data_IF_359012693644
#
_entry.id   IF_359012693644
#
_cell.length_a   1.000
_cell.length_b   1.000
_cell.length_c   1.000
_cell.angle_alpha   90.00
_cell.angle_beta   90.00
_cell.angle_gamma   90.00
#
_symmetry.space_group_name_H-M   'P 1'
#
loop_
_entity.id
_entity.type
_entity.pdbx_description
1 polymer ?
#
# COMPACT_ATOMS: atom_id res chain seq x y z
N UNK A 1 -30.82 -4.21 3.77
CA UNK A 1 -29.63 -4.87 3.76
C UNK A 1 -28.91 -4.97 5.08
N UNK A 2 -28.95 -5.75 5.93
CA UNK A 2 -28.39 -5.53 7.66
C UNK A 2 -26.72 -5.65 7.12
N UNK A 3 -26.15 -6.21 5.87
CA UNK A 3 -24.70 -6.93 6.20
C UNK A 3 -24.52 -6.61 4.86
N UNK A 4 -24.77 -5.67 3.81
CA UNK A 4 -24.38 -5.47 2.60
C UNK A 4 -23.27 -4.81 2.47
N UNK A 5 -22.74 -3.83 3.37
CA UNK A 5 -21.87 -3.39 2.94
C UNK A 5 -20.38 -4.49 3.40
N UNK A 6 -20.73 -5.21 3.86
CA UNK A 6 -19.44 -6.42 4.07
C UNK A 6 -19.22 -6.73 2.63
N UNK A 7 -19.76 -6.45 1.25
CA UNK A 7 -20.03 -7.24 0.10
C UNK A 7 -18.58 -5.86 -0.55
N UNK A 8 -18.18 -4.97 0.00
CA UNK A 8 -17.14 -3.91 -0.39
C UNK A 8 -15.91 -4.14 -0.23
N UNK A 9 -15.21 -5.31 0.32
CA UNK A 9 -14.41 -6.13 0.60
C UNK A 9 -14.27 -6.85 -0.63
N UNK A 10 -14.81 -7.48 -1.34
CA UNK A 10 -14.82 -8.71 -2.30
C UNK A 10 -13.91 -8.00 -3.71
N UNK A 11 -14.22 -6.91 -4.20
CA UNK A 11 -13.71 -6.47 -5.36
C UNK A 11 -11.82 -5.83 -4.75
N UNK A 12 -11.58 -5.39 -4.15
CA UNK A 12 -9.63 -5.52 -3.63
C UNK A 12 -8.92 -6.44 -3.03
N UNK A 13 -10.19 -7.39 -2.69
CA UNK A 13 -9.64 -9.24 -2.72
C UNK A 13 -9.32 -9.74 -4.08
N UNK A 14 -10.28 -9.55 -4.61
CA UNK A 14 -10.24 -9.93 -6.03
C UNK A 14 -9.41 -9.44 -7.18
N UNK A 15 -8.87 -8.03 -7.28
CA UNK A 15 -7.78 -7.54 -7.67
C UNK A 15 -6.66 -7.86 -6.99
N UNK A 16 -6.62 -8.09 -5.86
CA UNK A 16 -4.90 -8.68 -5.06
C UNK A 16 -5.00 -10.02 -5.66
N UNK A 17 -5.94 -10.92 -5.48
CA UNK A 17 -5.55 -12.19 -6.11
C UNK A 17 -5.66 -12.23 -7.24
N UNK A 18 -6.00 -11.61 -8.51
CA UNK A 18 -5.57 -11.30 -9.96
C UNK A 18 -4.35 -10.80 -9.79
N UNK A 19 -4.00 -9.92 -9.32
CA UNK A 19 -2.63 -9.32 -9.42
C UNK A 19 -1.28 -10.55 -9.05
N UNK A 20 -1.80 -11.03 -7.91
CA UNK A 20 -0.88 -12.00 -7.41
C UNK A 20 -0.67 -13.75 -8.24
N UNK A 21 -1.64 -13.85 -8.70
CA UNK A 21 -1.49 -14.88 -9.98
C UNK A 21 -0.74 -14.22 -11.27
N UNK A 22 -0.94 -13.15 -11.48
CA UNK A 22 -0.31 -12.31 -12.73
C UNK A 22 1.06 -12.09 -12.35
N UNK A 23 1.51 -11.48 -11.26
CA UNK A 23 2.93 -12.17 -10.78
C UNK A 23 3.70 -13.11 -10.62
N UNK A 24 2.87 -14.40 -10.57
CA UNK A 24 3.64 -15.44 -10.57
C UNK A 24 3.61 -15.75 -11.88
N UNK A 25 2.71 -15.56 -12.79
CA UNK A 25 3.19 -16.08 -13.97
C UNK A 25 4.13 -15.39 -14.93
N UNK A 26 4.73 -14.55 -13.73
CA UNK A 26 5.30 -13.60 -14.91
C UNK A 26 6.78 -13.52 -14.58
N UNK A 27 6.83 -14.63 -13.46
CA UNK A 27 8.15 -15.14 -13.63
C UNK A 27 8.89 -16.94 -14.23
N UNK A 28 9.92 -16.06 -14.65
CA UNK A 28 10.00 -17.78 -15.15
C UNK A 28 11.02 -18.30 -13.91
N UNK A 29 11.75 -20.11 -13.90
CA UNK A 29 12.15 -20.75 -13.33
C UNK A 29 13.97 -20.33 -12.99
N UNK A 30 14.06 -19.42 -14.19
CA UNK A 30 15.24 -18.88 -14.21
C UNK A 30 16.02 -18.03 -13.13
N UNK A 31 14.56 -17.26 -12.50
CA UNK A 31 15.14 -16.28 -11.45
C UNK A 31 15.91 -16.46 -10.16
N UNK A 32 15.80 -18.02 -9.82
CA UNK A 32 15.85 -18.56 -8.52
C UNK A 32 17.67 -18.05 -8.16
N UNK A 33 18.34 -18.11 -9.45
CA UNK A 33 19.99 -18.46 -9.22
C UNK A 33 20.48 -16.71 -8.63
N UNK A 34 19.59 -16.06 -9.73
CA UNK A 34 19.88 -14.46 -9.77
C UNK A 34 20.35 -13.71 -8.68
N UNK A 35 19.97 -13.92 -7.21
CA UNK A 35 20.46 -13.60 -6.03
C UNK A 35 21.67 -14.15 -5.89
N UNK A 36 22.21 -15.22 -5.83
CA UNK A 36 23.76 -15.84 -6.02
C UNK A 36 24.51 -15.34 -6.67
N UNK A 37 24.52 -15.47 -7.74
CA UNK A 37 25.03 -14.46 -9.33
C UNK A 37 25.45 -12.60 -8.82
N UNK A 38 24.65 -12.13 -8.54
CA UNK A 38 24.80 -10.87 -8.33
C UNK A 38 25.43 -10.48 -6.66
N UNK A 39 25.13 -11.68 -6.04
CA UNK A 39 25.65 -11.21 -4.65
C UNK A 39 27.38 -11.79 -4.70
N UNK A 40 27.56 -13.18 -5.41
CA UNK A 40 28.98 -13.25 -6.44
C UNK A 40 29.94 -11.90 -7.01
N UNK A 41 29.02 -11.88 -7.67
CA UNK A 41 29.57 -10.06 -8.47
C UNK A 41 29.80 -9.65 -7.64
N UNK A 42 29.25 -9.19 -6.64
CA UNK A 42 29.50 -7.89 -5.38
C UNK A 42 30.80 -8.33 -4.49
N UNK A 43 30.71 -9.72 -3.96
CA UNK A 43 31.75 -10.25 -3.26
C UNK A 43 33.21 -10.00 -3.94
N UNK A 44 33.35 -10.08 -5.32
CA UNK A 44 34.61 -10.17 -6.64
C UNK A 44 34.75 -8.54 -6.13
N UNK A 45 34.42 -7.74 -6.16
CA UNK A 45 34.72 -6.46 -6.05
C UNK A 45 35.36 -5.28 -4.84
N UNK A 46 36.07 -4.65 -5.01
CA UNK A 46 37.06 -4.08 -3.97
C UNK A 46 35.75 -3.48 -3.14
N UNK A 47 35.37 -3.98 -1.85
CA UNK A 47 34.78 -3.46 -0.95
C UNK A 47 35.39 -2.19 0.03
N UNK A 48 36.52 -2.48 -0.37
CA UNK A 48 36.97 -1.32 1.13
C UNK A 48 37.39 -0.27 0.56
N UNK A 49 36.97 0.10 -0.90
CA UNK A 49 36.84 1.64 -1.42
C UNK A 49 36.16 2.23 -0.73
N UNK A 50 36.45 3.86 -0.30
CA UNK A 50 35.58 4.65 0.23
C UNK A 50 33.97 5.03 -0.56
N UNK A 51 34.51 5.34 -1.73
CA UNK A 51 32.92 5.18 -2.82
C UNK A 51 31.81 4.54 -2.50
N UNK A 52 32.55 2.73 -2.20
CA UNK A 52 31.62 1.78 -1.89
C UNK A 52 31.30 1.70 -0.83
N UNK A 53 31.90 2.05 0.73
CA UNK A 53 31.58 2.36 1.87
C UNK A 53 30.39 3.46 2.37
N UNK A 54 30.59 4.80 1.22
CA UNK A 54 29.68 5.57 1.38
C UNK A 54 28.61 5.83 0.25
N UNK A 55 28.20 4.84 -0.73
CA UNK A 55 27.14 3.97 -1.32
C UNK A 55 26.68 3.26 -0.43
N UNK A 56 27.18 2.33 -0.24
CA UNK A 56 26.59 1.19 0.65
C UNK A 56 25.74 2.37 1.81
N UNK A 57 26.30 3.06 2.78
CA UNK A 57 25.92 3.82 4.13
C UNK A 57 24.55 4.81 3.35
N UNK A 58 24.88 5.20 2.02
CA UNK A 58 23.70 6.13 1.59
C UNK A 58 22.11 5.17 1.57
N UNK A 59 22.50 4.09 0.64
CA UNK A 59 21.43 3.10 0.64
C UNK A 59 20.67 2.55 1.31
N UNK A 60 21.78 1.96 2.79
CA UNK A 60 21.45 1.22 3.86
C UNK A 60 20.57 2.60 4.22
N UNK A 61 20.67 3.60 4.75
CA UNK A 61 19.79 4.71 5.71
C UNK A 61 18.35 5.27 4.73
N UNK A 62 18.63 5.16 3.31
CA UNK A 62 17.02 5.07 2.47
C UNK A 62 16.72 4.16 2.84
N UNK A 63 16.75 3.12 3.29
CA UNK A 63 16.15 1.75 3.93
C UNK A 63 15.34 2.09 4.63
N UNK A 64 16.37 2.48 5.98
CA UNK A 64 15.53 2.59 7.14
C UNK A 64 14.67 3.58 7.45
N UNK A 65 15.41 4.87 6.88
CA UNK A 65 14.48 5.70 6.87
C UNK A 65 12.79 5.38 6.04
N UNK A 66 12.75 4.96 4.88
CA UNK A 66 11.60 3.89 4.13
C UNK A 66 10.58 3.64 5.64
N UNK A 67 11.41 2.84 6.10
CA UNK A 67 11.04 1.91 7.36
C UNK A 67 10.12 2.31 8.18
N UNK A 68 11.24 3.52 8.70
CA UNK A 68 10.47 4.49 9.50
C UNK A 68 9.21 4.90 9.18
N UNK A 69 9.49 5.54 8.07
CA UNK A 69 8.04 6.11 7.18
C UNK A 69 6.82 4.53 7.85
N UNK A 70 7.54 3.98 6.46
CA UNK A 70 6.62 3.18 6.83
C UNK A 70 5.55 2.58 8.55
N UNK A 71 6.50 1.90 9.25
CA UNK A 71 5.73 1.22 9.97
C UNK A 71 5.36 3.12 10.84
N UNK A 72 5.59 4.26 10.76
CA UNK A 72 4.85 5.07 11.38
C UNK A 72 3.34 5.26 10.51
N UNK A 73 3.17 4.87 9.02
CA UNK A 73 2.15 5.41 8.95
C UNK A 73 0.95 3.84 8.99
N UNK A 74 1.67 2.81 9.37
CA UNK A 74 1.11 1.47 9.40
C UNK A 74 0.76 1.77 10.96
N UNK A 75 0.74 2.04 11.70
CA UNK A 75 0.43 2.22 13.51
C UNK A 75 -0.55 3.36 13.26
N UNK A 76 -0.26 4.90 12.56
CA UNK A 76 -1.22 5.14 12.48
C UNK A 76 -2.43 5.54 11.43
N UNK A 77 -2.42 4.05 10.88
CA UNK A 77 -3.41 3.70 10.32
C UNK A 77 -4.01 2.95 10.91
N UNK A 78 -3.49 1.42 11.95
CA UNK A 78 -4.25 0.76 12.32
C UNK A 78 -5.22 1.24 14.02
N UNK A 79 -4.74 2.77 14.47
CA UNK A 79 -5.16 3.59 15.00
C UNK A 79 -6.82 3.73 14.79
N UNK A 80 -6.50 4.86 13.80
CA UNK A 80 -7.43 5.55 13.07
C UNK A 80 -8.17 4.46 12.82
N UNK A 81 -8.11 3.61 12.28
CA UNK A 81 -9.29 2.26 11.28
C UNK A 81 -9.88 1.83 12.92
N UNK A 82 -9.20 1.41 13.52
CA UNK A 82 -9.20 0.05 14.61
C UNK A 82 -10.65 1.27 15.37
N UNK A 83 -10.39 2.98 15.58
CA UNK A 83 -11.08 4.14 16.02
C UNK A 83 -12.83 3.60 15.18
N UNK A 84 -12.73 3.73 14.02
CA UNK A 84 -13.62 4.12 13.05
C UNK A 84 -14.64 2.82 13.29
N UNK A 85 -13.86 1.47 13.02
CA UNK A 85 -14.42 0.37 13.44
C UNK A 85 -15.02 0.41 14.23
N UNK A 86 -14.90 0.64 15.56
CA UNK A 86 -15.16 1.15 16.96
C UNK A 86 -16.07 1.79 16.94
N UNK A 87 -16.25 2.89 16.48
CA UNK A 87 -17.54 3.98 16.79
C UNK A 87 -18.51 3.87 15.69
N UNK A 88 -18.20 2.56 14.66
CA UNK A 88 -19.66 2.51 13.72
C UNK A 88 -20.45 1.51 13.90
N UNK A 89 -20.55 0.72 14.94
CA UNK A 89 -20.99 -0.56 15.49
C UNK A 89 -21.54 -0.47 17.00
N UNK A 90 -22.26 -1.03 16.95
CA UNK A 90 -22.77 -1.76 18.18
C UNK A 90 -22.49 -2.60 18.72
N UNK A 91 -22.26 -3.16 19.82
CA UNK A 91 -21.34 -4.48 20.37
C UNK A 91 -21.36 -5.69 19.47
N UNK A 92 -22.76 -5.79 19.06
CA UNK A 92 -23.16 -7.50 18.21
C UNK A 92 -22.08 -7.35 17.31
N UNK A 93 -22.41 -6.01 16.37
CA UNK A 93 -21.96 -5.88 15.04
C UNK A 93 -20.36 -5.94 14.78
N UNK A 94 -19.76 -5.75 16.07
CA UNK A 94 -18.22 -5.25 16.07
C UNK A 94 -17.99 -6.64 16.49
N UNK A 95 -18.66 -7.46 17.21
CA UNK A 95 -18.15 -8.96 17.43
C UNK A 95 -17.73 -9.42 15.82
N UNK A 96 -18.62 -9.60 15.06
CA UNK A 96 -19.06 -9.61 13.98
C UNK A 96 -17.81 -9.53 12.69
N UNK A 97 -17.64 -7.97 13.07
CA UNK A 97 -16.34 -7.09 12.48
C UNK A 97 -15.44 -8.14 12.73
N UNK A 98 -14.88 -7.68 14.27
CA UNK A 98 -13.48 -9.01 14.64
C UNK A 98 -13.39 -10.63 14.11
N UNK A 99 -14.67 -11.04 14.23
CA UNK A 99 -14.22 -12.20 13.82
C UNK A 99 -13.77 -12.19 12.49
N UNK A 100 -14.60 -11.72 11.37
CA UNK A 100 -14.16 -11.29 9.74
C UNK A 100 -12.89 -10.58 9.80
N UNK A 101 -12.23 -9.94 10.17
CA UNK A 101 -10.76 -9.06 10.35
C UNK A 101 -10.31 -10.02 10.83
N UNK A 102 -9.83 -10.96 12.02
CA UNK A 102 -9.61 -12.12 12.38
C UNK A 102 -9.14 -13.25 11.31
N UNK A 103 -9.84 -13.58 10.41
CA UNK A 103 -9.96 -14.53 9.56
C UNK A 103 -9.23 -14.14 8.16
N UNK A 104 -9.32 -12.53 8.40
CA UNK A 104 -8.75 -12.56 6.89
C UNK A 104 -7.48 -11.74 7.39
N UNK A 105 -6.70 -11.56 8.79
CA UNK A 105 -5.31 -12.01 9.04
C UNK A 105 -5.29 -13.39 9.24
N UNK A 106 -5.79 -14.34 9.87
CA UNK A 106 -4.95 -15.42 9.63
C UNK A 106 -5.11 -15.65 8.25
N UNK A 107 -5.63 -15.90 7.15
CA UNK A 107 -5.61 -16.17 5.64
C UNK A 107 -4.47 -15.57 4.65
N UNK A 108 -4.27 -14.23 5.24
CA UNK A 108 -3.36 -13.64 5.23
C UNK A 108 -1.87 -13.73 5.35
N UNK A 109 -1.83 -13.83 6.81
CA UNK A 109 -0.51 -14.67 7.41
C UNK A 109 -0.18 -15.94 7.04
N UNK A 110 -1.13 -16.68 6.99
CA UNK A 110 -1.37 -17.95 6.41
C UNK A 110 -0.80 -18.08 4.85
N UNK A 111 -0.95 -17.17 3.91
CA UNK A 111 -1.14 -17.18 2.91
C UNK A 111 0.88 -16.85 2.85
N UNK A 112 1.07 -15.48 3.44
CA UNK A 112 2.74 -15.55 3.59
C UNK A 112 3.78 -16.34 4.37
N UNK A 113 3.02 -17.36 5.18
CA UNK A 113 3.78 -18.09 5.57
C UNK A 113 4.14 -19.08 4.67
N UNK A 114 2.77 -19.73 3.77
CA UNK A 114 2.88 -20.96 2.68
C UNK A 114 3.79 -20.10 1.54
N UNK A 115 4.11 -18.71 1.18
CA UNK A 115 4.38 -18.18 0.51
C UNK A 115 6.03 -18.08 0.43
N UNK A 116 6.22 -18.26 1.79
CA UNK A 116 8.02 -18.14 2.19
C UNK A 116 8.00 -19.68 2.42
N UNK A 117 7.40 -20.43 2.58
CA UNK A 117 8.02 -22.69 2.40
C UNK A 117 7.81 -22.30 1.28
N UNK A 118 6.54 -22.25 0.28
CA UNK A 118 7.20 -22.62 -0.63
C UNK A 118 8.02 -22.12 -1.84
N UNK A 119 8.53 -20.72 -1.39
CA UNK A 119 9.39 -19.81 -1.64
C UNK A 119 8.72 -19.77 -3.68
N UNK A 120 7.40 -18.99 -3.32
CA UNK A 120 6.43 -18.58 -4.25
C UNK A 120 7.36 -17.40 -4.71
N UNK A 121 6.77 -16.94 -6.06
CA UNK A 121 7.78 -15.80 -6.48
C UNK A 121 7.89 -14.13 -5.99
N UNK A 122 6.58 -14.42 -5.71
CA UNK A 122 6.11 -12.81 -4.93
C UNK A 122 7.24 -12.52 -3.93
N UNK A 123 7.43 -13.67 -2.80
CA UNK A 123 8.14 -14.11 -1.82
C UNK A 123 9.76 -14.16 -2.53
N UNK A 124 10.01 -14.64 -3.24
CA UNK A 124 11.09 -14.37 -3.69
C UNK A 124 12.32 -13.61 -4.28
N UNK A 125 11.14 -12.84 -5.20
CA UNK A 125 11.63 -11.49 -5.84
C UNK A 125 11.89 -10.15 -5.03
N UNK A 126 10.44 -10.35 -3.80
CA UNK A 126 10.26 -9.04 -3.19
C UNK A 126 11.41 -9.24 -1.78
N UNK A 127 10.96 -10.32 -1.42
CA UNK A 127 12.17 -10.07 -0.01
C UNK A 127 13.22 -10.94 0.18
N UNK A 128 13.52 -12.80 -0.55
CA UNK A 128 14.39 -13.03 -0.69
C UNK A 128 15.64 -12.90 -1.47
N UNK A 129 15.09 -12.13 -2.71
CA UNK A 129 16.24 -11.55 -3.53
C UNK A 129 16.85 -10.71 -2.88
N UNK A 130 16.52 -9.01 -2.35
CA UNK A 130 18.00 -8.67 -1.81
C UNK A 130 18.55 -9.38 -0.63
N UNK A 131 17.49 -9.80 0.77
CA UNK A 131 18.13 -10.49 1.45
C UNK A 131 19.29 -11.27 1.08
N UNK A 132 18.54 -12.33 0.31
CA UNK A 132 19.89 -13.33 -0.32
C UNK A 132 21.39 -12.94 -0.90
N UNK A 133 20.84 -11.86 -1.95
CA UNK A 133 22.02 -11.01 -2.39
C UNK A 133 23.18 -10.40 -1.12
N UNK A 134 22.24 -9.99 -0.45
CA UNK A 134 23.10 -9.10 0.69
C UNK A 134 24.12 -10.14 1.41
N UNK A 135 23.68 -11.28 2.25
CA UNK A 135 23.97 -12.75 2.51
C UNK A 135 25.00 -12.76 1.77
N UNK A 136 24.94 -13.23 0.32
CA UNK A 136 25.76 -13.79 -0.61
C UNK A 136 27.03 -12.84 -1.10
N UNK A 137 27.20 -11.47 -0.19
CA UNK A 137 28.33 -10.54 -0.60
C UNK A 137 29.34 -10.78 1.01
N UNK A 138 29.05 -11.45 2.16
CA UNK A 138 29.73 -12.04 2.94
C UNK A 138 29.97 -10.64 3.97
N UNK A 139 29.79 -9.62 3.17
CA UNK A 139 30.20 -7.61 3.86
C UNK A 139 29.41 -7.67 5.15
N UNK A 140 28.43 -8.28 5.27
CA UNK A 140 27.74 -7.98 6.39
C UNK A 140 27.50 -9.56 7.39
N UNK A 141 27.85 -9.46 9.15
CA UNK A 141 27.62 -9.72 9.92
C UNK A 141 26.68 -10.59 9.96
N UNK A 142 26.73 -11.89 10.75
CA UNK A 142 25.52 -12.30 10.62
C UNK A 142 24.24 -11.66 12.01
N UNK A 143 24.67 -11.22 12.55
CA UNK A 143 24.24 -10.50 13.68
C UNK A 143 23.06 -10.00 13.11
N UNK A 144 23.66 -8.49 12.52
CA UNK A 144 23.17 -7.61 11.42
C UNK A 144 22.03 -8.33 10.46
N UNK A 145 22.46 -8.84 10.04
CA UNK A 145 21.13 -9.60 9.16
C UNK A 145 19.76 -10.09 9.23
N UNK A 146 19.99 -10.87 10.71
CA UNK A 146 19.04 -10.99 12.09
C UNK A 146 18.09 -10.09 12.07
N UNK A 147 18.73 -8.78 12.56
CA UNK A 147 17.83 -7.91 12.93
C UNK A 147 17.20 -7.10 11.54
N UNK A 148 18.02 -7.34 10.22
CA UNK A 148 17.39 -6.96 8.74
C UNK A 148 16.13 -7.61 8.87
N UNK A 149 16.52 -8.92 8.91
CA UNK A 149 15.22 -10.34 8.64
C UNK A 149 14.21 -10.02 9.69
N UNK A 150 14.60 -9.91 10.94
CA UNK A 150 13.55 -8.81 11.81
C UNK A 150 12.58 -8.56 11.35
N UNK A 151 13.28 -6.94 10.87
CA UNK A 151 12.41 -5.58 10.59
C UNK A 151 11.63 -5.96 9.05
N UNK A 152 11.70 -7.17 8.20
CA UNK A 152 11.28 -7.19 7.07
C UNK A 152 10.25 -8.30 7.40
N UNK A 153 10.61 -9.19 8.31
CA UNK A 153 9.20 -10.05 8.68
C UNK A 153 8.07 -9.18 9.64
N UNK A 154 8.56 -8.14 10.12
CA UNK A 154 7.31 -7.43 10.76
C UNK A 154 6.81 -6.19 9.84
N UNK A 155 7.65 -5.67 8.85
CA UNK A 155 7.23 -4.99 7.64
C UNK A 155 6.50 -5.70 7.00
N UNK A 156 6.19 -7.12 7.02
CA UNK A 156 5.87 -8.04 6.04
C UNK A 156 4.06 -8.38 6.37
N UNK A 157 4.09 -8.88 7.82
CA UNK A 157 3.31 -9.12 8.65
C UNK A 157 2.25 -7.50 9.17
N UNK A 158 3.03 -6.36 9.08
CA UNK A 158 2.46 -5.24 8.81
C UNK A 158 1.45 -4.64 7.78
N UNK A 159 2.00 -5.17 6.55
CA UNK A 159 1.71 -5.09 4.88
C UNK A 159 0.33 -6.17 4.78
N UNK A 160 0.08 -7.12 5.92
CA UNK A 160 -0.96 -8.23 5.60
C UNK A 160 -2.35 -7.47 6.85
N UNK A 161 -1.95 -6.87 7.97
CA UNK A 161 -2.58 -6.36 9.43
C UNK A 161 -3.60 -5.81 8.84
N UNK A 162 -2.13 -4.03 8.19
CA UNK A 162 -3.21 -2.98 8.37
C UNK A 162 -3.90 -2.76 7.09
N UNK A 163 -3.82 -3.47 5.88
CA UNK A 163 -5.03 -3.32 4.70
C UNK A 163 -6.33 -4.16 5.25
N UNK A 164 -5.99 -4.89 5.68
CA UNK A 164 -7.25 -5.89 6.59
C UNK A 164 -8.11 -4.87 7.13
N UNK A 165 -7.44 -4.25 8.25
CA UNK A 165 -8.08 -3.15 9.02
C UNK A 165 -8.20 -1.69 8.29
N UNK A 166 -8.25 -1.56 7.01
CA UNK A 166 -8.22 -0.38 6.14
C UNK A 166 -9.04 -0.97 5.21
N UNK A 167 -9.66 -2.14 4.80
CA UNK A 167 -10.62 -2.87 4.31
C UNK A 167 -12.13 -2.53 5.12
N UNK A 168 -11.87 -3.73 6.39
CA UNK A 168 -12.87 -3.14 7.49
C UNK A 168 -13.41 -2.38 7.65
N UNK A 169 -12.50 -0.97 7.79
CA UNK A 169 -12.95 0.49 8.31
C UNK A 169 -13.16 1.13 7.17
N UNK A 170 -12.81 0.71 5.66
CA UNK A 170 -13.88 1.36 4.69
C UNK A 170 -15.23 0.69 4.82
N UNK A 171 -15.54 -0.45 4.88
CA UNK A 171 -16.84 -1.27 4.77
C UNK A 171 -17.76 -0.67 5.87
N UNK A 172 -16.93 -0.24 7.37
CA UNK A 172 -17.72 -0.09 8.40
C UNK A 172 -17.93 1.56 8.22
N UNK A 173 -17.74 2.35 7.49
CA UNK A 173 -18.08 3.83 6.77
C UNK A 173 -19.61 3.92 6.54
N UNK A 174 -20.08 2.37 6.04
CA UNK A 174 -21.48 2.42 5.22
C UNK A 174 -22.61 1.57 6.02
N UNK A 175 -21.86 1.60 7.85
CA UNK A 175 -22.58 0.67 8.55
C UNK A 175 -23.91 1.69 8.70
N UNK A 176 -24.99 0.97 9.10
CA UNK A 176 -26.02 1.82 9.12
C UNK A 176 -26.13 2.39 10.55
N UNK A 177 -26.34 3.29 11.01
CA UNK A 177 -26.87 3.87 12.29
C UNK A 177 -27.10 2.88 13.84
N UNK A 178 -25.64 3.31 14.33
CA UNK A 178 -26.59 2.76 15.85
C UNK A 178 -27.76 2.94 16.22
N UNK A 179 -27.97 4.34 16.47
CA UNK A 179 -29.41 4.91 16.59
C UNK A 179 -30.13 5.42 15.47
N UNK A 180 -31.99 5.14 15.58
CA UNK A 180 -32.14 5.31 14.57
C UNK A 180 -33.44 7.28 14.14
N UNK A 181 -32.60 7.57 15.54
CA UNK A 181 -33.31 8.76 16.00
C UNK A 181 -32.45 10.25 15.53
N UNK A 182 -31.02 9.62 15.20
CA UNK A 182 -29.84 10.52 14.44
C UNK A 182 -30.64 10.72 13.40
N UNK A 183 -29.73 11.92 13.18
CA UNK A 183 -30.19 13.03 12.19
C UNK A 183 -29.32 12.32 10.85
N UNK A 184 -30.01 11.99 9.67
CA UNK A 184 -29.94 11.25 8.42
C UNK A 184 -28.62 12.08 7.98
N UNK A 185 -29.09 12.96 7.73
CA UNK A 185 -28.20 14.31 7.10
C UNK A 185 -26.49 14.45 8.08
N UNK A 186 -27.03 14.64 9.46
CA UNK A 186 -24.97 14.35 10.20
C UNK A 186 -24.51 13.18 9.90
N UNK A 187 -25.65 12.14 10.04
CA UNK A 187 -24.56 10.20 10.12
C UNK A 187 -24.26 10.59 8.45
N UNK A 188 -24.68 10.96 7.45
CA UNK A 188 -24.11 10.86 6.09
C UNK A 188 -23.16 11.54 5.94
N UNK A 189 -23.03 12.42 6.18
CA UNK A 189 -21.41 13.57 6.47
C UNK A 189 -20.36 12.88 7.09
N UNK A 190 -20.74 12.35 8.38
CA UNK A 190 -19.96 11.55 9.22
C UNK A 190 -19.40 10.05 8.42
N UNK A 191 -20.16 9.51 7.83
CA UNK A 191 -19.75 8.09 7.06
C UNK A 191 -18.36 9.26 6.07
N UNK A 192 -19.20 9.78 4.93
CA UNK A 192 -18.03 10.41 3.98
C UNK A 192 -16.81 10.93 4.89
N UNK A 193 -16.86 11.88 5.43
CA UNK A 193 -15.29 12.43 6.43
C UNK A 193 -15.09 11.01 7.01
N UNK A 194 -14.98 10.11 7.45
CA UNK A 194 -14.87 8.55 7.70
C UNK A 194 -13.97 8.03 6.39
N UNK A 195 -15.03 7.97 5.56
CA UNK A 195 -14.38 7.80 4.01
C UNK A 195 -13.34 8.13 3.64
N UNK A 196 -13.23 9.34 3.80
CA UNK A 196 -12.13 10.24 3.15
C UNK A 196 -10.88 10.06 4.49
N UNK A 197 -11.25 9.74 5.67
CA UNK A 197 -10.22 9.63 6.31
C UNK A 197 -8.99 8.16 6.04
N UNK A 198 -10.32 7.18 5.86
CA UNK A 198 -9.81 5.79 5.20
C UNK A 198 -8.79 6.12 3.98
N UNK A 199 -9.53 6.38 2.68
CA UNK A 199 -8.65 7.21 1.74
C UNK A 199 -7.56 7.50 1.75
N UNK A 200 -7.12 8.32 2.38
CA UNK A 200 -5.81 9.22 2.72
C UNK A 200 -5.07 8.27 3.61
N UNK A 201 -5.44 8.01 4.29
CA UNK A 201 -4.33 6.71 5.27
C UNK A 201 -4.04 5.51 4.24
N UNK A 202 -5.27 5.09 3.01
CA UNK A 202 -4.97 4.21 2.46
C UNK A 202 -3.52 4.95 1.41
N UNK A 203 -4.02 5.45 0.75
CA UNK A 203 -2.92 6.19 0.32
C UNK A 203 -1.23 6.65 0.58
N UNK A 204 -1.43 7.06 2.15
CA UNK A 204 -0.28 6.82 2.98
C UNK A 204 0.37 5.81 3.13
N UNK A 205 -0.68 4.49 3.36
CA UNK A 205 0.42 3.30 3.30
C UNK A 205 0.74 2.68 2.13
N UNK A 206 -0.12 2.94 1.16
CA UNK A 206 0.10 2.71 -0.46
C UNK A 206 1.68 3.55 -0.97
N UNK A 207 1.83 4.57 -0.74
CA UNK A 207 3.36 5.46 -0.41
C UNK A 207 4.44 4.92 0.11
N UNK A 208 4.10 4.64 1.53
CA UNK A 208 5.20 4.44 2.58
C UNK A 208 5.47 3.03 1.75
N UNK A 209 4.17 1.89 1.63
CA UNK A 209 5.07 0.47 1.34
C UNK A 209 5.25 0.74 -0.05
N UNK A 210 4.85 0.98 -1.20
CA UNK A 210 5.75 1.07 -2.22
C UNK A 210 7.16 1.62 -2.26
N UNK A 211 7.16 3.05 -1.43
CA UNK A 211 8.92 3.12 -0.97
C UNK A 211 9.58 2.65 -0.37
N UNK A 212 9.02 1.70 0.72
CA UNK A 212 9.98 0.85 1.66
C UNK A 212 9.89 -0.02 0.66
N UNK A 213 9.40 -0.93 0.15
CA UNK A 213 9.66 -1.61 -1.60
C UNK A 213 10.70 -1.24 -2.00
N UNK A 214 10.42 -0.49 -2.77
CA UNK A 214 11.68 0.03 -3.56
C UNK A 214 13.15 0.26 -2.84
N UNK A 215 13.27 0.95 -1.74
CA UNK A 215 14.39 0.94 -1.53
C UNK A 215 15.19 -0.17 -1.12
N UNK A 216 14.01 -1.26 -0.76
CA UNK A 216 14.45 -2.27 0.03
C UNK A 216 15.33 -3.36 -1.05
N UNK A 217 14.77 -3.36 -2.50
CA UNK A 217 15.19 -3.89 -4.06
C UNK A 217 16.32 -3.13 -3.97
N UNK A 218 16.48 -1.92 -3.85
CA UNK A 218 17.67 -1.05 -4.64
C UNK A 218 18.86 -1.12 -3.73
N UNK A 219 18.44 -1.54 -2.20
CA UNK A 219 19.47 -1.15 -1.38
C UNK A 219 20.64 -2.32 -2.31
N UNK A 220 21.00 -3.49 -2.99
CA UNK A 220 21.84 -4.68 -3.24
C UNK A 220 22.69 -3.36 -4.64
N UNK A 221 21.70 -3.13 -5.40
CA UNK A 221 22.11 -2.28 -6.55
C UNK A 221 22.85 -0.82 -6.91
N UNK A 222 23.02 -0.59 -4.82
CA UNK A 222 23.74 0.09 -4.64
C UNK A 222 25.03 -0.26 -4.41
N UNK A 223 25.62 -1.19 -4.00
CA UNK A 223 26.74 -2.55 -3.89
C UNK A 223 27.23 -2.67 -5.35
N UNK A 224 26.62 -2.43 -6.53
CA UNK A 224 27.35 -3.28 -8.44
C UNK A 224 27.90 -1.81 -8.78
N UNK A 225 29.44 -2.59 -8.64
CA UNK A 225 30.02 -1.19 -9.52
C UNK A 225 30.02 -0.78 -10.57
N UNK A 226 29.62 -2.65 -11.60
CA UNK A 226 29.40 -2.38 -12.98
C UNK A 226 28.06 -1.50 -13.18
N UNK A 227 28.07 -0.23 -13.86
CA UNK A 227 26.86 0.60 -14.49
C UNK A 227 25.87 -0.25 -15.40
N UNK A 228 26.35 -1.16 -15.69
CA UNK A 228 25.44 -1.85 -16.80
C UNK A 228 24.42 -2.69 -16.26
N UNK A 229 24.99 -3.72 -15.10
CA UNK A 229 24.05 -4.34 -14.50
C UNK A 229 23.37 -3.33 -13.18
N UNK A 230 24.20 -2.51 -12.94
CA UNK A 230 23.48 -1.94 -11.95
C UNK A 230 21.86 -1.17 -12.30
N UNK A 231 22.04 -0.54 -13.67
CA UNK A 231 20.94 -0.17 -14.05
C UNK A 231 20.06 -0.92 -14.60
N UNK A 232 20.66 -2.16 -15.35
CA UNK A 232 19.69 -3.42 -15.42
C UNK A 232 18.84 -3.79 -14.28
N UNK A 233 19.12 -4.28 -13.02
CA UNK A 233 18.98 -4.13 -11.94
C UNK A 233 17.91 -2.89 -11.49
N UNK A 234 18.12 -2.19 -10.74
CA UNK A 234 17.67 -0.87 -11.36
C UNK A 234 16.27 -0.81 -11.49
N UNK A 235 16.15 -0.92 -13.02
CA UNK A 235 15.02 -1.09 -14.00
C UNK A 235 14.35 -2.32 -13.67
N UNK A 236 14.87 -3.60 -13.18
CA UNK A 236 13.48 -4.55 -12.94
C UNK A 236 13.15 -4.15 -11.02
N UNK A 237 13.94 -3.65 -10.48
CA UNK A 237 13.23 -3.05 -9.04
C UNK A 237 12.46 -2.34 -9.05
N UNK A 238 12.72 -1.33 -10.15
CA UNK A 238 11.20 -0.47 -10.60
C UNK A 238 10.33 -1.24 -11.27
N UNK A 239 10.59 -1.96 -12.23
CA UNK A 239 8.96 -2.53 -12.93
C UNK A 239 8.21 -3.62 -11.71
N UNK A 240 8.99 -4.20 -10.62
CA UNK A 240 8.33 -4.56 -9.32
C UNK A 240 7.56 -3.98 -8.49
N UNK A 241 8.20 -3.01 -8.39
CA UNK A 241 7.15 -1.58 -7.59
C UNK A 241 6.54 -0.96 -8.41
N UNK A 242 6.32 -0.80 -9.63
CA UNK A 242 5.10 -0.24 -10.13
C UNK A 242 4.03 -1.31 -10.47
N UNK A 243 4.32 -2.81 -10.76
CA UNK A 243 3.40 -3.35 -10.89
C UNK A 243 2.57 -3.29 -9.48
N UNK A 244 3.27 -3.66 -8.40
CA UNK A 244 2.53 -3.69 -6.72
C UNK A 244 1.77 -2.44 -6.68
N UNK A 245 2.64 -1.20 -6.75
CA UNK A 245 2.05 0.32 -7.03
C UNK A 245 0.91 0.87 -7.56
N UNK A 246 0.86 -0.11 -8.57
CA UNK A 246 -0.50 0.06 -10.00
C UNK A 246 -1.78 -0.76 -9.15
N UNK A 247 -1.59 -1.88 -8.44
CA UNK A 247 -2.12 -2.99 -8.15
C UNK A 247 -3.11 -2.57 -6.84
N UNK A 248 -2.09 -1.63 -5.54
CA UNK A 248 -2.47 -1.09 -4.47
C UNK A 248 -3.48 0.18 -4.80
N UNK A 249 -3.01 0.60 -5.85
CA UNK A 249 -3.85 2.01 -6.60
C UNK A 249 -5.18 1.37 -7.06
N UNK A 250 -5.49 0.42 -8.14
CA UNK A 250 -6.23 -0.35 -8.29
C UNK A 250 -7.36 -1.11 -7.04
N UNK A 251 -7.04 -1.62 -6.04
CA UNK A 251 -7.81 -1.71 -4.51
C UNK A 251 -7.83 -0.66 -4.11
N UNK A 252 -7.39 0.41 -3.87
CA UNK A 252 -7.49 1.47 -3.21
C UNK A 252 -9.11 2.19 -4.10
N UNK A 253 -9.05 2.28 -5.47
CA UNK A 253 -10.02 2.76 -6.09
C UNK A 253 -11.40 1.75 -5.91
N UNK A 254 -11.28 0.20 -6.14
CA UNK A 254 -11.99 -0.68 -5.98
C UNK A 254 -12.57 -0.51 -4.60
N UNK A 255 -11.89 -0.07 -3.55
CA UNK A 255 -12.78 0.21 -1.98
C UNK A 255 -13.07 1.51 -1.85
N UNK A 256 -12.33 2.20 -2.48
CA UNK A 256 -13.18 3.87 -1.80
C UNK A 256 -14.52 3.58 -2.73
N UNK A 257 -14.68 3.75 -4.21
CA UNK A 257 -15.27 4.43 -5.50
C UNK A 257 -16.63 4.02 -5.31
N UNK A 258 -16.74 2.42 -4.95
CA UNK A 258 -18.35 2.09 -4.78
C UNK A 258 -19.25 2.72 -3.43
N UNK A 259 -18.36 2.86 -2.20
CA UNK A 259 -18.82 3.34 -1.01
C UNK A 259 -19.17 4.63 -1.43
N UNK A 260 -18.26 5.40 -1.97
CA UNK A 260 -18.30 6.85 -2.50
C UNK A 260 -19.41 7.36 -3.15
N UNK A 261 -19.52 6.58 -4.39
CA UNK A 261 -20.82 6.69 -4.78
C UNK A 261 -21.94 6.58 -4.78
N UNK A 262 -22.19 5.48 -3.55
CA UNK A 262 -22.82 5.30 -2.86
C UNK A 262 -23.85 6.27 -2.17
N UNK A 263 -22.71 6.68 -1.32
CA UNK A 263 -22.95 8.04 -0.16
C UNK A 263 -23.30 8.65 -1.03
N UNK A 264 -22.55 9.70 -2.06
CA UNK A 264 -22.80 10.38 -2.81
C UNK A 264 -23.94 10.73 -3.59
N UNK A 265 -24.38 9.60 -3.99
CA UNK A 265 -26.35 9.04 -4.35
C UNK A 265 -27.11 9.67 -3.23
N UNK A 266 -27.12 8.81 -2.25
CA UNK A 266 -27.62 9.45 -1.09
C UNK A 266 -27.90 10.73 -0.86
N UNK A 267 -26.98 11.18 -0.32
CA UNK A 267 -26.93 12.78 -0.52
C UNK A 267 -27.57 13.82 -1.22
N UNK A 268 -27.36 12.82 -2.48
CA UNK A 268 -28.14 13.91 -3.83
C UNK A 268 -29.76 13.52 -3.58
N UNK A 269 -30.16 12.59 -3.71
CA UNK A 269 -31.34 12.20 -3.19
C UNK A 269 -32.01 12.94 -2.02
N UNK A 270 -31.12 13.23 -0.81
CA UNK A 270 -31.23 13.82 0.79
C UNK A 270 -31.89 15.13 -0.27
N UNK A 271 -30.93 16.10 -0.61
CA UNK A 271 -30.75 17.20 -0.92
C UNK A 271 -31.77 17.46 -1.99
N UNK A 272 -32.24 17.23 -3.08
CA UNK A 272 -33.36 16.99 -3.86
C UNK A 272 -34.75 17.22 -3.14
N UNK A 273 -34.94 16.44 -2.10
CA UNK A 273 -35.77 16.21 -0.99
C UNK A 273 -36.34 17.25 -0.26
N UNK A 274 -35.31 18.03 0.49
CA UNK A 274 -34.75 19.28 1.17
C UNK A 274 -35.04 20.31 0.59
N UNK A 275 -34.62 20.58 -0.85
CA UNK A 275 -34.79 21.39 -1.92
C UNK A 275 -36.05 21.96 -2.12
N UNK A 276 -36.89 20.29 -2.64
CA UNK A 276 -38.84 20.59 -2.68
C UNK A 276 -39.47 21.10 -1.35
N UNK A 277 -38.77 20.77 0.37
CA UNK A 277 -39.50 21.40 1.46
C UNK A 277 -38.77 22.59 1.47
N UNK A 278 -37.90 23.11 0.91
CA UNK A 278 -38.06 24.61 1.04
C UNK A 278 -36.39 24.58 2.27
N UNK A 279 -35.50 23.93 2.48
CA UNK A 279 -34.39 23.53 3.07
C UNK A 279 -33.54 23.72 2.78
N UNK A 280 -33.09 23.61 1.58
CA UNK A 280 -31.93 23.86 0.76
C UNK A 280 -32.48 24.43 -0.51
N UNK A 281 -31.70 25.76 -0.57
CA UNK A 281 -31.92 26.99 -2.06
C UNK A 281 -31.20 26.21 -2.99
N UNK A 282 -29.44 25.92 -2.94
CA UNK A 282 -29.21 25.08 -3.96
C UNK A 282 -28.11 23.63 -3.68
N UNK A 283 -28.83 22.72 -3.94
CA UNK A 283 -28.66 21.55 -3.66
C UNK A 283 -26.69 21.25 -4.30
N UNK A 284 -26.76 22.02 -5.08
CA UNK A 284 -25.48 21.96 -5.93
C UNK A 284 -23.89 22.42 -4.65
N UNK A 285 -24.20 23.51 -4.59
CA UNK A 285 -23.53 24.32 -3.72
C UNK A 285 -23.57 23.29 -2.23
N UNK A 286 -24.90 23.00 -1.77
CA UNK A 286 -24.59 22.00 -0.67
C UNK A 286 -23.97 20.71 -0.44
N UNK A 287 -23.97 20.08 -1.52
CA UNK A 287 -23.51 18.97 -2.10
C UNK A 287 -21.79 19.97 -1.78
N UNK A 288 -21.54 20.24 -2.55
CA UNK A 288 -20.14 20.66 -2.61
C UNK A 288 -19.29 20.76 -1.32
N UNK A 289 -20.09 21.89 -1.04
CA UNK A 289 -19.99 22.45 0.61
C UNK A 289 -19.65 21.28 2.28
N UNK A 290 -20.52 20.22 1.36
CA UNK A 290 -20.16 19.05 2.22
C UNK A 290 -19.79 17.57 1.81
N UNK A 291 -18.67 18.00 0.65
CA UNK A 291 -17.82 17.33 0.18
C UNK A 291 -18.43 15.68 -0.68
N UNK A 292 -19.50 16.08 -0.60
CA UNK A 292 -20.25 15.07 -1.37
C UNK A 292 -20.18 14.99 -3.21
N UNK A 293 -19.50 16.28 -3.65
CA UNK A 293 -18.98 16.63 -4.84
C UNK A 293 -18.27 15.72 -5.48
N UNK A 294 -17.81 14.43 -5.38
CA UNK A 294 -16.49 13.84 -5.58
C UNK A 294 -16.63 13.78 -7.07
N UNK A 295 -15.70 14.65 -7.65
CA UNK A 295 -14.89 14.86 -8.69
C UNK A 295 -13.66 14.20 -8.69
N UNK A 296 -13.17 13.00 -9.73
CA UNK A 296 -12.03 12.30 -9.60
C UNK A 296 -10.88 13.15 -9.69
N UNK A 297 -11.39 14.40 -10.78
CA UNK A 297 -10.23 14.91 -10.88
C UNK A 297 -9.82 15.58 -9.79
N UNK A 298 -10.08 15.85 -8.70
CA UNK A 298 -9.64 16.51 -6.92
C UNK A 298 -8.61 16.15 -6.77
N UNK A 299 -8.89 14.42 -7.01
CA UNK A 299 -8.11 13.37 -5.90
C UNK A 299 -7.08 13.00 -6.89
N UNK A 300 -6.52 13.15 -8.48
CA UNK A 300 -5.77 12.98 -8.96
C UNK A 300 -4.51 13.75 -8.79
N UNK A 301 -4.98 15.09 -8.74
CA UNK A 301 -3.56 15.63 -8.26
C UNK A 301 -3.09 15.03 -7.50
N UNK A 302 -3.26 14.68 -5.81
CA UNK A 302 -2.74 14.19 -4.81
C UNK A 302 -2.14 12.87 -4.79
N UNK A 303 -2.79 12.51 -6.28
CA UNK A 303 -1.90 10.94 -6.39
C UNK A 303 -0.95 11.17 -7.36
N UNK A 304 -1.08 11.86 -8.15
CA UNK A 304 0.15 12.87 -8.85
C UNK A 304 1.10 13.13 -7.81
N UNK A 305 0.85 13.96 -7.27
CA UNK A 305 2.22 14.36 -5.97
C UNK A 305 3.03 13.15 -5.35
N UNK A 306 2.30 11.91 -5.18
CA UNK A 306 2.08 11.11 -4.24
C UNK A 306 3.33 10.32 -5.36
N UNK A 307 2.89 10.50 -6.79
CA UNK A 307 3.41 9.47 -7.59
C UNK A 307 4.70 9.98 -7.92
N UNK A 308 4.81 11.25 -7.61
CA UNK A 308 6.13 12.00 -8.23
C UNK A 308 7.60 12.00 -7.52
N UNK A 309 7.58 11.21 -6.65
CA UNK A 309 9.04 10.72 -6.17
C UNK A 309 9.26 9.63 -6.93
N UNK A 310 8.07 8.41 -7.46
CA UNK A 310 8.44 7.36 -8.26
C UNK A 310 8.76 7.72 -9.67
N UNK A 311 8.07 8.91 -10.06
CA UNK A 311 8.12 9.35 -11.33
C UNK A 311 8.96 10.29 -11.36
N UNK A 312 9.95 10.96 -10.41
CA UNK A 312 10.62 11.94 -10.76
C UNK A 312 12.48 10.95 -10.68
N UNK A 313 12.58 9.59 -10.50
CA UNK A 313 13.59 9.43 -10.60
C UNK A 313 13.50 8.58 -12.47
N UNK A 314 12.99 7.62 -12.48
CA UNK A 314 12.66 7.91 -14.19
C UNK A 314 12.92 9.04 -14.96
N UNK A 315 12.27 10.16 -14.72
CA UNK A 315 11.96 11.15 -15.29
C UNK A 315 12.75 12.25 -15.74
N UNK A 316 13.74 12.20 -14.28
CA UNK A 316 15.13 12.79 -14.30
C UNK A 316 16.47 12.24 -14.92
N UNK A 317 16.83 10.73 -14.97
CA UNK A 317 17.34 10.30 -15.53
C UNK A 317 16.92 10.25 -17.10
N UNK A 318 16.01 10.34 -17.62
CA UNK A 318 15.52 10.30 -19.22
C UNK A 318 15.67 12.02 -19.78
N UNK A 319 15.49 13.20 -18.82
CA UNK A 319 16.02 14.25 -19.10
C UNK A 319 17.49 14.70 -19.13
N UNK A 320 17.97 14.31 -17.85
CA UNK A 320 19.27 14.05 -17.85
C UNK A 320 20.46 13.47 -19.08
N UNK A 321 19.59 11.84 -20.07
CA UNK A 321 20.44 11.20 -20.77
C UNK A 321 20.21 12.45 -22.02
N UNK A 322 19.04 13.21 -22.11
CA UNK A 322 18.59 13.76 -23.69
C UNK A 322 19.39 14.97 -23.13
N UNK A 323 19.82 15.35 -22.06
CA UNK A 323 20.90 17.05 -22.52
C UNK A 323 22.40 16.50 -22.42
N UNK A 324 22.96 15.48 -22.50
CA UNK A 324 23.93 15.18 -21.96
C UNK A 324 24.38 14.62 -23.43
N UNK A 325 23.40 14.79 -24.77
CA UNK A 325 23.53 14.34 -25.83
C UNK A 325 23.70 14.87 -27.03
#
# INVERSE_FOLDING_TARGET
MKHGYLLLMLPPIFVYLVATVLFELSATNRSGDLPSKIGALIASQNLTTLSFQLTEMKVRYMWFATTVVNFTVCLYAAVLCGTIIYRSHSVRRLMLMKAIGLVLVIAGIGSLIYSAMTKNMMFQLIYYFSFHTLEHTKYYGPTFLGHIDALLALANALAVIVPCLVLLAASSTLAPPVDKTQDHLAHLTIQMRHLRGVLNIGSAILVGGTLNMHAWLRWPTGLVLDSNVQSAYAGAALAITMFWGTTFTLMLITTYGPAASYLSFQARDFAERARQAGTIQDPQRWLHDNHFSITLGEQLPQIGVILGPLLAGPIGSFLMSHVSS
#
